data_IF_485075376975
#
_entry.id   IF_485075376975
#
_cell.length_a   1.000
_cell.length_b   1.000
_cell.length_c   1.000
_cell.angle_alpha   90.00
_cell.angle_beta   90.00
_cell.angle_gamma   90.00
#
_symmetry.space_group_name_H-M   'P 1'
#
loop_
_entity.id
_entity.type
_entity.pdbx_description
1 polymer ?
#
# COMPACT_ATOMS: atom_id res chain seq x y z
N UNK A 1 19.85 7.57 -15.98
CA UNK A 1 18.80 6.75 -17.59
C UNK A 1 18.95 5.06 -17.31
N UNK A 2 19.34 4.58 -16.47
CA UNK A 2 19.20 3.15 -16.65
C UNK A 2 17.93 2.09 -15.86
N UNK A 3 17.49 2.64 -14.82
CA UNK A 3 16.13 1.94 -14.52
C UNK A 3 14.55 2.18 -14.62
N UNK A 4 14.55 2.89 -16.20
CA UNK A 4 13.24 2.47 -17.05
C UNK A 4 13.29 1.43 -17.85
N UNK A 5 14.36 0.64 -18.16
CA UNK A 5 14.57 -0.82 -18.73
C UNK A 5 14.40 -1.82 -18.02
N UNK A 6 14.66 -1.78 -16.50
CA UNK A 6 14.20 -2.86 -15.84
C UNK A 6 12.87 -3.21 -15.34
N UNK A 7 11.98 -2.00 -15.75
CA UNK A 7 10.40 -1.89 -14.79
C UNK A 7 9.81 -2.53 -15.62
N UNK A 8 10.19 -2.07 -17.12
CA UNK A 8 9.70 -2.40 -18.60
C UNK A 8 9.58 -4.22 -18.68
N UNK A 9 10.70 -4.14 -18.53
CA UNK A 9 10.69 -6.08 -18.66
C UNK A 9 10.24 -6.86 -17.81
N UNK A 10 10.27 -6.15 -16.27
CA UNK A 10 9.62 -7.13 -15.33
C UNK A 10 8.01 -6.98 -15.35
N UNK A 11 7.65 -5.67 -15.71
CA UNK A 11 5.76 -5.73 -16.00
C UNK A 11 5.19 -6.99 -16.84
N UNK A 12 6.50 -6.66 -18.05
CA UNK A 12 5.78 -7.56 -19.67
C UNK A 12 5.61 -8.96 -18.85
N UNK A 13 7.17 -9.57 -18.00
CA UNK A 13 6.71 -10.73 -17.80
C UNK A 13 5.56 -11.00 -16.74
N UNK A 14 6.28 -10.24 -16.00
CA UNK A 14 4.26 -10.54 -15.13
C UNK A 14 2.89 -10.79 -16.26
N UNK A 15 2.60 -9.84 -17.00
CA UNK A 15 2.02 -9.60 -17.63
C UNK A 15 2.12 -11.17 -18.43
N UNK A 16 2.98 -11.61 -19.59
CA UNK A 16 3.32 -12.74 -20.37
C UNK A 16 3.19 -13.96 -18.99
N UNK A 17 3.25 -14.21 -17.68
CA UNK A 17 2.84 -14.94 -17.14
C UNK A 17 1.42 -15.23 -16.50
N UNK A 18 0.10 -13.54 -16.63
CA UNK A 18 -0.30 -14.02 -16.04
C UNK A 18 -1.45 -14.47 -17.45
N UNK A 19 -0.81 -13.77 -18.85
CA UNK A 19 -1.69 -14.46 -20.05
C UNK A 19 -1.52 -15.59 -20.49
N UNK A 20 -0.43 -16.20 -19.59
CA UNK A 20 0.42 -17.66 -19.81
C UNK A 20 -0.57 -18.56 -19.05
N UNK A 21 -1.22 -18.18 -17.85
CA UNK A 21 -1.65 -18.30 -17.08
C UNK A 21 -3.59 -18.13 -17.00
N UNK A 22 -3.93 -17.36 -17.60
CA UNK A 22 -5.12 -17.25 -18.51
C UNK A 22 -5.12 -16.99 -19.40
N UNK A 23 -4.92 -17.79 -20.51
CA UNK A 23 -4.58 -17.46 -22.19
C UNK A 23 -6.65 -16.90 -22.64
N UNK A 24 -7.39 -17.09 -22.16
CA UNK A 24 -8.72 -16.37 -22.26
C UNK A 24 -8.67 -15.17 -22.35
N UNK A 25 -8.09 -14.84 -21.46
CA UNK A 25 -7.72 -12.94 -21.48
C UNK A 25 -6.93 -12.55 -22.82
N UNK A 26 -5.98 -13.56 -22.92
CA UNK A 26 -5.34 -13.04 -24.41
C UNK A 26 -6.17 -13.06 -25.60
N UNK A 27 -7.20 -13.85 -25.91
CA UNK A 27 -8.08 -14.24 -26.49
C UNK A 27 -9.20 -13.23 -27.19
N UNK A 28 -9.37 -12.67 -25.71
CA UNK A 28 -10.29 -11.36 -25.69
C UNK A 28 -10.03 -9.89 -26.20
N UNK A 29 -8.78 -9.80 -25.61
CA UNK A 29 -7.98 -8.89 -26.40
C UNK A 29 -8.01 -8.68 -28.02
N UNK A 30 -7.24 -9.51 -28.42
CA UNK A 30 -7.37 -10.40 -29.36
C UNK A 30 -8.33 -10.12 -31.02
N UNK A 31 -9.45 -10.46 -30.34
CA UNK A 31 -11.11 -11.20 -31.09
C UNK A 31 -11.32 -9.94 -31.98
N UNK A 32 -11.19 -8.80 -31.76
CA UNK A 32 -11.58 -7.80 -32.02
C UNK A 32 -13.69 -7.50 -31.93
N UNK A 33 -13.51 -8.34 -30.90
CA UNK A 33 -14.85 -7.84 -30.70
C UNK A 33 -15.41 -6.92 -30.10
N UNK A 34 -15.08 -6.09 -30.61
CA UNK A 34 -15.85 -4.20 -30.02
C UNK A 34 -16.06 -4.13 -28.32
N UNK A 35 -15.16 -4.62 -28.36
CA UNK A 35 -14.49 -4.59 -26.65
C UNK A 35 -13.39 -3.65 -25.98
N UNK A 36 -13.54 -2.21 -26.33
CA UNK A 36 -12.66 -1.64 -26.02
C UNK A 36 -12.67 -1.53 -24.22
N UNK A 37 -11.53 -2.84 -24.13
CA UNK A 37 -11.20 -2.88 -23.00
C UNK A 37 -9.81 -2.67 -22.54
N UNK A 38 -9.42 -1.88 -21.77
CA UNK A 38 -8.16 -2.05 -21.35
C UNK A 38 -7.66 -2.67 -19.91
N UNK A 39 -6.57 -3.17 -20.13
CA UNK A 39 -6.52 -4.29 -18.98
C UNK A 39 -5.34 -3.78 -18.12
N UNK A 40 -4.81 -3.18 -17.35
CA UNK A 40 -3.83 -2.75 -16.38
C UNK A 40 -3.29 -4.20 -15.26
N UNK A 41 -2.19 -4.38 -14.81
CA UNK A 41 -1.51 -4.89 -14.30
C UNK A 41 -0.48 -4.24 -13.03
N UNK A 42 -1.31 -3.98 -12.12
CA UNK A 42 -0.50 -3.77 -11.11
C UNK A 42 0.17 -4.20 -10.22
N UNK A 43 1.19 -4.43 -10.40
CA UNK A 43 2.71 -5.78 -10.06
C UNK A 43 3.45 -5.41 -8.50
N UNK A 44 2.29 -4.09 -8.04
CA UNK A 44 3.29 -3.53 -6.61
C UNK A 44 1.55 -3.59 -6.13
N UNK A 45 2.03 -3.96 -4.19
CA UNK A 45 1.09 -3.67 -3.53
C UNK A 45 1.87 -2.50 -2.42
N UNK A 46 1.20 -1.60 -2.32
CA UNK A 46 1.71 -1.29 -0.49
C UNK A 46 0.76 -1.11 0.21
N UNK A 47 0.77 -0.47 1.79
CA UNK A 47 -0.12 -0.67 2.54
C UNK A 47 0.01 0.46 3.58
N UNK A 48 -0.45 1.39 3.89
CA UNK A 48 -0.25 1.94 5.33
C UNK A 48 -1.53 1.49 6.86
N UNK A 49 -0.94 1.53 7.45
CA UNK A 49 -1.62 0.79 8.90
C UNK A 49 -2.14 1.79 9.77
N UNK A 50 -3.12 2.82 9.53
CA UNK A 50 -3.32 3.61 10.55
C UNK A 50 -3.82 3.41 12.38
N UNK A 51 -3.07 3.16 12.86
CA UNK A 51 -3.82 3.11 14.51
C UNK A 51 -4.63 3.43 14.74
N UNK A 52 -5.67 2.88 15.74
CA UNK A 52 -6.78 3.46 16.43
C UNK A 52 -6.51 3.89 18.07
N UNK A 53 -5.04 3.69 18.09
CA UNK A 53 -4.89 4.73 19.18
C UNK A 53 -4.19 5.52 19.48
N UNK A 54 -3.65 6.75 20.34
CA UNK A 54 -2.41 7.82 20.26
C UNK A 54 -1.70 7.51 21.72
N UNK A 55 -0.44 7.44 21.52
CA UNK A 55 0.22 7.27 22.44
C UNK A 55 0.57 5.87 22.85
N UNK A 56 0.55 5.27 22.02
CA UNK A 56 1.07 3.98 21.64
C UNK A 56 -0.40 2.91 22.12
N UNK A 57 -0.97 3.24 23.12
CA UNK A 57 -2.48 2.08 23.37
C UNK A 57 -3.31 3.16 24.27
N UNK A 58 -3.54 4.23 24.26
CA UNK A 58 -4.83 4.88 24.42
C UNK A 58 -5.73 4.86 23.42
N UNK A 59 -6.93 4.32 23.23
CA UNK A 59 -7.93 4.46 22.23
C UNK A 59 -8.35 5.46 22.08
N UNK A 60 -8.24 5.71 20.80
CA UNK A 60 -8.65 7.12 20.23
C UNK A 60 -9.76 7.34 18.69
N UNK A 61 -10.34 8.25 18.46
CA UNK A 61 -10.94 7.92 17.08
C UNK A 61 -10.42 9.07 16.04
N UNK A 62 -9.30 7.55 15.01
CA UNK A 62 -8.68 8.37 14.65
C UNK A 62 -9.49 8.49 12.57
N UNK A 63 -10.37 8.26 13.08
CA UNK A 63 -11.08 8.28 11.83
C UNK A 63 -10.75 8.91 10.62
N UNK A 64 -10.66 10.57 11.07
CA UNK A 64 -9.68 11.62 10.29
C UNK A 64 -8.43 11.08 9.54
N UNK A 65 -8.18 10.23 10.36
CA UNK A 65 -6.44 10.20 9.71
C UNK A 65 -6.56 8.76 8.91
N UNK A 66 -7.64 7.87 8.80
CA UNK A 66 -8.09 6.71 8.08
C UNK A 66 -8.79 7.32 6.61
N UNK A 67 -9.13 8.49 6.97
CA UNK A 67 -9.70 9.02 5.71
C UNK A 67 -8.97 9.82 4.79
N UNK A 68 -8.06 10.41 5.50
CA UNK A 68 -6.90 11.60 5.45
C UNK A 68 -5.58 10.37 4.05
N UNK A 69 -5.63 9.15 4.95
CA UNK A 69 -5.07 8.28 4.58
C UNK A 69 -5.72 7.67 3.26
N UNK A 70 -6.64 7.35 3.28
CA UNK A 70 -7.76 6.90 2.25
C UNK A 70 -7.10 7.48 0.70
N UNK A 71 -7.37 9.17 0.78
CA UNK A 71 -7.54 10.06 -0.32
C UNK A 71 -5.96 10.34 -0.51
N UNK A 72 -5.39 10.26 0.64
CA UNK A 72 -3.46 10.70 0.10
C UNK A 72 -3.60 9.56 -0.98
N UNK A 73 -3.84 7.76 -0.31
CA UNK A 73 -3.17 6.78 -1.05
C UNK A 73 -3.55 6.41 -2.62
N UNK A 74 -5.48 6.69 -2.23
CA UNK A 74 -6.00 7.18 -4.17
C UNK A 74 -5.42 8.16 -4.65
N UNK A 75 -4.96 9.54 -4.63
CA UNK A 75 -4.55 9.96 -5.24
C UNK A 75 -3.02 9.83 -5.27
N UNK A 76 -2.24 9.17 -4.99
CA UNK A 76 -0.24 8.59 -5.16
C UNK A 76 -0.58 7.52 -6.21
N UNK A 77 -1.81 6.52 -6.29
CA UNK A 77 -1.80 5.28 -6.51
C UNK A 77 -2.86 4.54 -8.00
N UNK A 78 -4.16 5.40 -7.49
CA UNK A 78 -5.17 5.13 -9.06
C UNK A 78 -6.30 4.27 -7.64
N UNK A 79 -6.04 4.32 -6.66
CA UNK A 79 -7.28 3.99 -5.40
C UNK A 79 -7.04 3.13 -4.60
N UNK A 80 -7.80 3.19 -3.43
CA UNK A 80 -7.46 2.35 -2.01
C UNK A 80 -8.39 1.33 -1.55
N UNK A 81 -8.35 0.06 -0.84
CA UNK A 81 -8.89 -0.50 -0.23
C UNK A 81 -8.78 -0.59 1.08
N UNK A 82 -9.62 -0.89 1.90
CA UNK A 82 -9.71 -0.58 3.54
C UNK A 82 -9.76 -1.66 4.39
N UNK A 83 -9.25 -2.43 5.39
CA UNK A 83 -9.85 -3.40 6.17
C UNK A 83 -9.04 -3.16 7.26
N UNK A 84 -10.12 -3.59 8.87
CA UNK A 84 -9.42 -3.59 9.80
C UNK A 84 -8.27 -5.13 10.58
N UNK A 85 -7.62 -4.61 11.13
CA UNK A 85 -7.05 -5.72 11.56
C UNK A 85 -6.31 -5.53 13.24
N UNK A 86 -6.23 -6.69 13.90
CA UNK A 86 -5.99 -6.40 15.43
C UNK A 86 -4.59 -6.83 15.40
N UNK A 87 -3.49 -6.24 16.06
CA UNK A 87 -2.24 -6.61 15.68
C UNK A 87 -1.60 -7.10 17.47
N UNK A 88 -0.83 -7.05 17.84
CA UNK A 88 0.08 -7.51 19.04
C UNK A 88 1.53 -7.42 19.07
N UNK A 89 2.22 -6.49 19.75
CA UNK A 89 3.79 -6.17 19.73
C UNK A 89 4.36 -6.22 21.21
N UNK A 90 5.48 -6.37 21.11
CA UNK A 90 6.25 -5.93 22.26
C UNK A 90 6.84 -4.82 22.36
N UNK A 91 6.29 -3.70 22.69
CA UNK A 91 7.04 -2.64 23.15
C UNK A 91 7.68 -2.54 24.49
N UNK A 92 9.41 -2.02 24.00
CA UNK A 92 10.20 -1.64 24.95
C UNK A 92 10.00 -0.81 25.94
N UNK A 93 8.41 0.22 26.34
CA UNK A 93 8.44 0.69 27.30
C UNK A 93 7.49 0.33 28.61
N UNK A 94 6.01 -0.23 27.34
CA UNK A 94 4.66 -0.71 27.62
C UNK A 94 4.28 -1.94 27.67
N UNK A 95 5.65 -2.85 27.05
CA UNK A 95 5.10 -4.36 27.34
C UNK A 95 4.25 -5.07 26.21
N UNK A 96 3.07 -5.44 26.16
CA UNK A 96 2.49 -6.19 25.08
C UNK A 96 1.19 -5.12 24.58
N UNK A 97 1.80 -4.74 23.66
CA UNK A 97 0.28 -3.76 22.88
C UNK A 97 -0.79 -4.45 22.01
N UNK A 98 -1.85 -4.86 22.78
CA UNK A 98 -2.79 -5.28 21.69
C UNK A 98 -3.68 -3.76 21.15
N UNK A 99 -3.75 -3.73 19.70
CA UNK A 99 -3.65 -2.75 18.95
C UNK A 99 -4.92 -2.92 17.64
N UNK A 100 -5.69 -2.19 17.98
CA UNK A 100 -6.32 -2.43 16.15
C UNK A 100 -5.97 -1.34 15.47
N UNK A 101 -6.43 -1.29 13.99
CA UNK A 101 -5.66 -0.53 13.51
C UNK A 101 -6.06 -0.71 11.92
N UNK A 102 -6.72 0.26 11.15
CA UNK A 102 -7.17 0.13 9.61
C UNK A 102 -5.70 0.37 9.03
N UNK A 103 -5.73 -0.97 7.70
CA UNK A 103 -5.06 -1.12 6.73
C UNK A 103 -5.84 -0.65 5.72
N UNK A 104 -4.77 0.63 5.16
CA UNK A 104 -5.46 1.43 3.50
C UNK A 104 -4.25 0.86 2.62
N UNK A 105 -4.96 0.24 1.61
CA UNK A 105 -3.73 -0.55 0.81
C UNK A 105 -4.51 -0.48 -0.79
N UNK A 106 -3.39 -0.09 -1.62
CA UNK A 106 -3.33 -0.14 -2.63
C UNK A 106 -2.00 -0.93 -3.27
N UNK A 107 -2.92 -0.93 -4.77
CA UNK A 107 -2.00 -1.76 -5.88
C UNK A 107 -1.42 -0.69 -6.68
N UNK A 108 -0.23 -0.72 -7.22
CA UNK A 108 0.19 0.15 -7.97
C UNK A 108 1.10 -0.52 -8.69
N UNK A 109 2.13 0.23 -9.98
CA UNK A 109 2.84 -0.09 -10.53
C UNK A 109 4.51 -0.14 -10.39
N UNK A 110 5.54 -0.65 -10.42
CA UNK A 110 6.93 -0.30 -10.09
C UNK A 110 7.07 1.03 -10.22
N UNK A 111 6.78 1.79 -10.91
CA UNK A 111 7.12 2.99 -11.60
C UNK A 111 6.66 3.75 -10.98
N UNK A 112 5.22 4.08 -10.35
CA UNK A 112 4.44 4.62 -9.85
C UNK A 112 4.72 4.95 -8.31
N UNK A 113 5.28 3.65 -7.68
CA UNK A 113 5.45 3.21 -6.28
C UNK A 113 6.64 4.07 -6.48
N UNK A 114 7.89 3.63 -6.81
CA UNK A 114 9.33 4.33 -7.28
C UNK A 114 8.89 6.21 -7.32
N UNK A 115 8.10 6.30 -7.68
CA UNK A 115 8.30 7.92 -8.05
C UNK A 115 7.60 8.56 -6.77
N UNK A 116 6.29 7.74 -6.04
CA UNK A 116 5.49 8.64 -5.17
C UNK A 116 6.26 8.05 -3.47
N UNK A 117 6.99 6.96 -3.21
CA UNK A 117 7.20 6.33 -2.52
C UNK A 117 7.76 7.60 -1.15
N UNK A 118 9.00 8.70 -1.66
CA UNK A 118 9.23 9.57 -0.98
C UNK A 118 7.94 10.57 -0.16
N UNK A 119 7.15 10.41 -0.88
CA UNK A 119 5.94 11.56 -0.62
C UNK A 119 5.12 10.71 0.30
N UNK A 120 4.56 9.17 0.22
CA UNK A 120 4.47 8.35 0.75
C UNK A 120 5.75 8.28 2.59
N UNK A 121 6.33 8.56 2.56
CA UNK A 121 7.47 8.11 3.60
C UNK A 121 6.90 9.32 4.43
N UNK A 122 7.10 10.84 3.62
CA UNK A 122 6.95 11.88 4.55
C UNK A 122 5.10 11.86 5.09
N UNK A 123 4.35 11.53 4.12
CA UNK A 123 2.57 11.45 5.02
C UNK A 123 2.88 9.68 6.28
N UNK A 124 3.84 8.79 6.14
CA UNK A 124 3.89 8.18 7.22
C UNK A 124 4.33 8.84 8.60
N UNK A 125 5.58 9.67 8.26
CA UNK A 125 5.91 11.02 9.28
C UNK A 125 4.87 11.66 9.90
N UNK A 126 4.45 11.95 9.28
CA UNK A 126 2.48 13.04 9.78
C UNK A 126 2.29 12.41 10.27
N UNK A 127 1.43 11.41 10.08
CA UNK A 127 0.52 10.03 10.75
C UNK A 127 1.87 10.26 12.50
N UNK A 128 2.90 9.43 11.93
CA UNK A 128 3.57 9.30 13.92
C UNK A 128 3.69 10.56 14.55
N UNK A 129 3.66 11.86 14.01
CA UNK A 129 3.45 12.65 14.54
C UNK A 129 2.23 13.20 15.32
N UNK A 130 1.25 13.24 14.20
CA UNK A 130 -0.44 13.52 14.37
C UNK A 130 -0.79 12.10 15.77
N UNK A 131 -0.31 10.92 15.88
CA UNK A 131 -0.76 9.93 16.25
C UNK A 131 -0.13 9.54 17.43
N UNK A 132 0.96 10.47 17.97
CA UNK A 132 1.90 10.41 18.92
C UNK A 132 2.63 8.91 19.22
N UNK A 133 2.92 8.07 17.97
CA UNK A 133 3.22 6.76 17.53
C UNK A 133 4.50 6.77 17.64
N UNK A 134 5.26 5.87 18.42
CA UNK A 134 6.86 5.62 18.37
C UNK A 134 7.02 4.88 16.36
N UNK A 135 6.47 4.40 16.73
CA UNK A 135 6.49 3.08 14.90
C UNK A 135 5.71 3.28 14.45
N UNK A 136 5.15 3.41 12.69
CA UNK A 136 4.72 3.14 12.09
C UNK A 136 4.93 2.10 11.24
N UNK A 137 3.67 1.47 11.02
CA UNK A 137 3.35 0.01 10.07
C UNK A 137 3.51 0.37 8.26
N UNK A 138 4.10 -0.28 7.67
CA UNK A 138 3.79 0.11 6.39
C UNK A 138 3.90 -1.77 5.70
N UNK A 139 2.82 -1.92 4.63
CA UNK A 139 3.52 -3.72 4.11
C UNK A 139 3.33 -3.06 2.85
N UNK A 140 4.78 -3.72 2.21
CA UNK A 140 4.82 -3.07 0.67
C UNK A 140 5.57 -4.87 0.39
N UNK A 141 4.41 -4.99 -1.02
CA UNK A 141 4.05 -6.89 -1.36
C UNK A 141 4.73 -7.84 0.07
N UNK A 142 3.59 -7.60 0.71
CA UNK A 142 3.64 -8.86 2.01
C UNK A 142 4.55 -9.20 2.50
N UNK A 143 5.35 -7.57 2.51
CA UNK A 143 6.54 -7.76 4.17
C UNK A 143 5.92 -6.81 4.79
N UNK A 144 6.21 -6.79 5.96
CA UNK A 144 6.27 -5.73 7.05
C UNK A 144 7.24 -5.09 7.01
N UNK A 145 7.14 -3.60 7.08
CA UNK A 145 8.10 -2.65 7.26
C UNK A 145 7.98 -2.03 8.67
N UNK A 146 8.46 -2.14 9.88
CA UNK A 146 8.11 -0.81 11.02
C UNK A 146 9.15 0.11 10.87
N UNK A 147 9.03 1.48 10.44
CA UNK A 147 9.20 2.62 10.39
C UNK A 147 9.19 3.23 11.74
N UNK A 148 10.25 3.78 11.65
CA UNK A 148 10.72 5.03 12.69
C UNK A 148 11.34 6.42 12.68
N UNK A 149 10.80 7.39 12.15
CA UNK A 149 11.03 8.90 12.22
C UNK A 149 12.14 8.97 13.84
N UNK A 150 13.04 9.89 13.28
CA UNK A 150 13.51 10.92 14.84
C UNK A 150 13.53 11.79 14.84
#
# INVERSE_FOLDING_TARGET
>A
MKYQHSDAVAIAQVQNSLFAQYPELQQLLNTGTGFDCQIQVLNRSVSVIVPTTVDANVPADTSFHVEQTKQFMAELFGGTSVSEQEGFYKSSQWGMIREKSVVVRSYTTTATLEQHFPLLLCFVRYLQIQLRQETMGVEMDDKFLMIQFT
#
